data_IF_368779766103
#
_entry.id   IF_368779766103
#
_cell.length_a   1.000
_cell.length_b   1.000
_cell.length_c   1.000
_cell.angle_alpha   90.00
_cell.angle_beta   90.00
_cell.angle_gamma   90.00
#
_symmetry.space_group_name_H-M   'P 1'
#
loop_
_entity.id
_entity.type
_entity.pdbx_description
1 polymer ?
#
# COMPACT_ATOMS: atom_id res chain seq x y z
N UNK A 1 -5.51 21.99 -2.12
CA UNK A 1 -4.99 21.17 -3.19
C UNK A 1 -4.50 20.17 -2.24
N UNK A 2 -4.78 18.78 -3.02
CA UNK A 2 -3.93 17.63 -2.11
C UNK A 2 -2.73 17.52 -2.96
N UNK A 3 -2.00 18.48 -2.85
CA UNK A 3 -0.69 18.06 -3.71
C UNK A 3 0.48 18.44 -3.14
N UNK A 4 0.40 18.34 -1.50
CA UNK A 4 1.68 17.86 -0.45
C UNK A 4 2.43 17.20 -0.92
N UNK A 5 3.60 16.88 -1.56
CA UNK A 5 4.79 15.44 -1.46
C UNK A 5 3.99 14.96 0.03
N UNK A 6 4.31 15.13 0.89
CA UNK A 6 4.12 14.79 2.27
C UNK A 6 2.68 13.83 2.14
N UNK A 7 1.76 13.97 1.30
CA UNK A 7 0.37 12.77 0.96
C UNK A 7 0.79 11.83 0.60
N UNK A 8 1.57 11.82 -0.40
CA UNK A 8 2.29 10.89 -1.91
C UNK A 8 3.46 9.86 -0.78
N UNK A 9 3.89 10.81 0.20
CA UNK A 9 5.12 9.79 0.80
C UNK A 9 4.51 9.16 1.98
N UNK A 10 4.03 10.03 3.18
CA UNK A 10 2.32 9.33 3.92
C UNK A 10 1.78 8.25 3.46
N UNK A 11 0.96 7.88 2.35
CA UNK A 11 0.65 6.89 1.41
C UNK A 11 1.71 5.57 1.07
N UNK A 12 2.72 6.18 0.77
CA UNK A 12 3.96 5.31 0.09
C UNK A 12 4.18 4.00 1.64
N UNK A 13 4.74 5.24 2.58
CA UNK A 13 4.93 4.53 3.78
C UNK A 13 3.83 3.54 4.33
N UNK A 14 2.68 3.91 4.18
CA UNK A 14 1.58 3.27 4.59
C UNK A 14 1.30 2.07 4.15
N UNK A 15 1.09 1.87 2.80
CA UNK A 15 1.09 0.82 2.00
C UNK A 15 2.52 -0.10 2.61
N UNK A 16 3.77 0.59 1.76
CA UNK A 16 4.95 -0.41 2.38
C UNK A 16 4.81 -1.03 4.08
N UNK A 17 4.51 -0.43 4.86
CA UNK A 17 4.06 -1.07 6.24
C UNK A 17 3.29 -2.17 5.97
N UNK A 18 2.12 -1.76 5.36
CA UNK A 18 0.81 -3.24 4.87
C UNK A 18 0.99 -4.36 4.59
N UNK A 19 2.24 -3.93 2.97
CA UNK A 19 2.67 -5.04 2.60
C UNK A 19 3.61 -5.41 3.10
N UNK A 20 4.60 -5.40 4.36
CA UNK A 20 5.39 -6.10 4.77
C UNK A 20 4.26 -6.90 6.43
N UNK A 21 2.99 -6.07 6.44
CA UNK A 21 2.50 -6.56 7.69
C UNK A 21 1.63 -8.00 6.85
N UNK A 22 1.32 -7.67 5.74
CA UNK A 22 0.88 -8.96 4.85
C UNK A 22 2.24 -10.01 4.88
N UNK A 23 3.33 -10.07 4.05
CA UNK A 23 4.10 -11.03 4.14
C UNK A 23 4.86 -11.99 5.42
N UNK A 24 4.76 -10.37 6.67
CA UNK A 24 4.98 -11.03 7.88
C UNK A 24 3.97 -11.94 8.71
N UNK A 25 2.26 -11.74 8.04
CA UNK A 25 1.28 -12.54 9.08
C UNK A 25 0.81 -13.23 7.96
N UNK A 26 1.42 -13.43 6.95
CA UNK A 26 1.34 -14.52 6.53
C UNK A 26 0.48 -16.22 6.93
N UNK A 27 1.49 -16.24 8.31
CA UNK A 27 1.52 -17.57 8.81
C UNK A 27 0.89 -17.08 10.00
N UNK A 28 0.30 -16.14 10.40
CA UNK A 28 -0.36 -15.88 11.94
C UNK A 28 -1.70 -15.21 11.53
N UNK A 29 -1.98 -14.30 10.60
CA UNK A 29 -3.11 -13.59 10.70
C UNK A 29 -4.42 -14.63 10.24
N UNK A 30 -5.47 -14.53 10.65
CA UNK A 30 -6.85 -15.23 10.28
C UNK A 30 -7.27 -14.89 8.48
N UNK A 31 -7.81 -15.58 8.13
CA UNK A 31 -7.70 -15.10 6.36
C UNK A 31 -8.65 -13.95 6.27
N UNK A 32 -9.73 -13.52 7.43
CA UNK A 32 -10.70 -12.93 7.16
C UNK A 32 -9.59 -11.07 7.62
N UNK A 33 -8.56 -11.28 8.22
CA UNK A 33 -8.17 -10.28 8.95
C UNK A 33 -6.79 -9.75 7.84
N UNK A 34 -6.20 -11.20 7.09
CA UNK A 34 -5.80 -10.72 5.75
C UNK A 34 -6.23 -9.96 4.63
N UNK A 35 -7.73 -10.66 4.58
CA UNK A 35 -8.17 -10.02 3.23
C UNK A 35 -9.36 -8.54 3.43
N UNK A 36 -9.03 -8.24 4.53
CA UNK A 36 -9.39 -6.82 4.93
C UNK A 36 -8.15 -6.17 4.85
N UNK A 37 -6.90 -6.55 4.88
CA UNK A 37 -5.63 -6.13 5.16
C UNK A 37 -5.14 -5.83 3.68
N UNK A 38 -5.40 -6.71 2.84
CA UNK A 38 -5.38 -6.16 1.43
C UNK A 38 -6.26 -5.44 0.76
N UNK A 39 -7.16 -5.43 0.96
CA UNK A 39 -8.28 -4.47 0.48
C UNK A 39 -8.17 -2.97 1.13
N UNK A 40 -7.38 -3.05 1.91
CA UNK A 40 -6.69 -1.48 2.46
C UNK A 40 -5.56 -1.07 2.20
N UNK A 41 -4.62 -2.06 1.77
CA UNK A 41 -3.82 -2.00 0.74
C UNK A 41 -3.85 -1.34 -0.60
N UNK A 42 -4.89 -2.17 -1.59
CA UNK A 42 -5.49 -1.79 -2.67
C UNK A 42 -6.08 -0.30 -2.82
N UNK A 43 -6.70 -0.45 -1.62
CA UNK A 43 -7.66 1.21 -2.01
C UNK A 43 -6.37 2.29 -1.70
N UNK A 44 -5.36 2.11 -0.52
CA UNK A 44 -4.00 2.95 -0.89
C UNK A 44 -3.37 2.83 -1.84
N UNK A 45 -3.27 1.67 -2.38
CA UNK A 45 -2.82 1.95 -3.74
C UNK A 45 -3.35 2.54 -4.77
N UNK A 46 -4.71 2.62 -5.24
CA UNK A 46 -5.88 3.32 -5.95
C UNK A 46 -5.59 5.10 -5.84
N UNK A 47 -5.70 5.57 -4.42
CA UNK A 47 -5.42 6.61 -4.31
C UNK A 47 -3.81 7.11 -4.19
N UNK A 48 -2.94 6.46 -4.79
CA UNK A 48 -1.67 6.98 -4.99
C UNK A 48 -1.61 6.87 -5.69
N UNK A 49 -1.79 5.92 -6.84
CA UNK A 49 -2.26 6.20 -8.37
C UNK A 49 -2.91 7.39 -8.97
N UNK A 50 -4.36 7.70 -7.95
CA UNK A 50 -5.08 9.23 -8.89
C UNK A 50 -3.96 10.39 -8.15
N UNK A 51 -3.21 10.13 -7.09
CA UNK A 51 -2.26 11.21 -6.74
C UNK A 51 -1.01 11.17 -7.93
N UNK A 52 -0.06 10.51 -8.07
CA UNK A 52 0.86 9.67 -8.62
C UNK A 52 0.80 8.25 -9.66
N UNK A 53 0.86 8.24 -11.11
CA UNK A 53 1.00 7.20 -11.58
C UNK A 53 2.15 6.31 -11.61
N UNK A 54 3.33 7.27 -11.64
CA UNK A 54 4.72 6.99 -11.25
C UNK A 54 5.21 6.30 -9.83
N UNK A 55 4.85 6.76 -9.13
CA UNK A 55 4.66 6.04 -7.58
C UNK A 55 4.41 4.86 -7.63
N UNK A 56 2.98 4.78 -8.16
CA UNK A 56 1.90 3.34 -8.12
C UNK A 56 3.20 2.44 -8.81
N UNK A 57 3.49 2.65 -9.92
CA UNK A 57 4.92 1.93 -10.41
C UNK A 57 6.13 1.35 -10.24
N UNK A 58 6.13 2.95 -9.06
CA UNK A 58 7.58 2.33 -8.07
C UNK A 58 7.08 1.32 -6.99
N UNK A 59 5.64 1.40 -6.15
CA UNK A 59 5.42 0.43 -5.10
C UNK A 59 5.10 -0.53 -5.63
N UNK A 60 5.05 -0.86 -7.14
CA UNK A 60 4.96 -2.67 -7.87
C UNK A 60 6.33 -2.62 -8.11
N UNK A 61 7.19 -2.15 -8.22
CA UNK A 61 8.75 -2.73 -8.57
C UNK A 61 9.24 -2.91 -7.34
N UNK A 62 8.72 -2.24 -5.72
CA UNK A 62 9.80 -2.30 -4.83
C UNK A 62 9.07 -3.43 -3.50
N UNK A 63 7.90 -3.42 -4.55
CA UNK A 63 7.07 -4.69 -3.13
C UNK A 63 6.34 -5.69 -3.81
N UNK A 64 6.25 -6.01 -5.19
CA UNK A 64 5.89 -6.79 -6.15
C UNK A 64 7.07 -7.10 -6.68
N UNK A 65 7.13 -8.37 -7.34
CA UNK A 65 7.62 -9.05 -8.56
C UNK A 65 7.91 -8.70 -9.52
#
# INVERSE_FOLDING_TARGET
MPDSPDAIDTLWKRCGSMSTDLEEGLWTMFPRDWENLSQELDEALGEMEILSPNRRQQFETAFGR
#
